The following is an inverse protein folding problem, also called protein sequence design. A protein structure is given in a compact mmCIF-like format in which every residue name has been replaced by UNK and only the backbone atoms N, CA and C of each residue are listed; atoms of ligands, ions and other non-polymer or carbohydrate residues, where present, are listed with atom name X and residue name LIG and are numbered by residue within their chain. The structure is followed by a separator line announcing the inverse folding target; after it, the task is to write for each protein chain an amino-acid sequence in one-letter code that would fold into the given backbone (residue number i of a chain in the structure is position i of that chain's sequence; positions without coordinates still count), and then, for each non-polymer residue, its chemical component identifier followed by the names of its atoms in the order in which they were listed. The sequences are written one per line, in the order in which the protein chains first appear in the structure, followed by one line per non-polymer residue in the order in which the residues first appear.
data_IF_322845207149
#
_entry.id   IF_322845207149
#
_cell.length_a   1.000
_cell.length_b   1.000
_cell.length_c   1.000
_cell.angle_alpha   90.00
_cell.angle_beta   90.00
_cell.angle_gamma   90.00
#
_symmetry.space_group_name_H-M   'P 1'
#
loop_
_entity.id
_entity.type
_entity.pdbx_description
1 polymer ?
#
# COMPACT_ATOMS: atom_id res chain seq x y z
N UNK A 1 -10.12 56.07 2.42
CA UNK A 1 -9.98 54.74 1.44
C UNK A 1 -8.96 53.76 1.40
N UNK A 2 -9.60 52.62 1.63
CA UNK A 2 -9.66 51.06 1.89
C UNK A 2 -8.50 50.59 1.39
N UNK A 3 -7.89 49.90 2.56
CA UNK A 3 -6.60 49.13 2.14
C UNK A 3 -6.92 47.94 1.29
N UNK A 4 -6.29 47.68 0.75
CA UNK A 4 -6.69 46.03 -0.49
C UNK A 4 -5.94 45.52 0.23
N UNK A 5 -6.30 43.90 0.99
CA UNK A 5 -5.47 43.09 1.23
C UNK A 5 -5.51 42.20 0.27
N UNK A 6 -4.24 41.61 -0.32
CA UNK A 6 -3.72 40.59 -1.31
C UNK A 6 -3.74 39.35 -0.04
N UNK A 7 -4.98 38.64 -0.30
CA UNK A 7 -5.17 37.21 -0.06
C UNK A 7 -4.40 36.33 -0.78
N UNK A 8 -3.05 35.65 -0.53
CA UNK A 8 -2.21 34.72 -1.71
C UNK A 8 -3.34 33.68 -1.39
N UNK A 9 -4.21 32.93 -2.02
CA UNK A 9 -4.44 31.62 -2.17
C UNK A 9 -3.79 30.75 -2.42
N UNK A 10 -3.03 29.90 -1.62
CA UNK A 10 -1.86 29.33 -2.20
C UNK A 10 -3.01 27.49 -2.97
N UNK A 11 -2.65 27.84 -4.10
CA UNK A 11 -3.02 26.22 -4.35
C UNK A 11 -2.22 25.19 -4.12
N UNK A 12 -2.46 24.28 -3.42
CA UNK A 12 -2.22 23.07 -2.90
C UNK A 12 -2.46 21.79 -4.60
N UNK A 13 -1.68 22.02 -5.79
CA UNK A 13 -2.11 21.48 -6.36
C UNK A 13 -1.38 19.77 -5.71
N UNK A 14 -2.47 18.94 -5.33
CA UNK A 14 -2.05 17.60 -4.97
C UNK A 14 -1.72 17.04 -6.53
N UNK A 15 0.06 16.59 -6.60
CA UNK A 15 0.51 16.28 -7.92
C UNK A 15 0.27 14.71 -7.24
N UNK A 16 -0.91 13.77 -8.29
CA UNK A 16 -0.73 12.56 -8.50
C UNK A 16 0.35 12.03 -8.91
N UNK A 17 1.27 10.98 -8.36
CA UNK A 17 2.43 10.44 -8.59
C UNK A 17 1.90 9.51 -9.62
N UNK A 18 1.65 9.94 -10.90
CA UNK A 18 1.70 8.41 -12.02
C UNK A 18 3.20 8.56 -12.58
N UNK A 19 3.47 7.42 -12.28
CA UNK A 19 4.84 6.93 -12.42
C UNK A 19 5.05 6.22 -13.96
N UNK A 20 5.30 7.28 -15.10
CA UNK A 20 5.15 6.82 -16.60
C UNK A 20 5.65 5.78 -16.48
N UNK A 21 6.37 4.58 -16.21
CA UNK A 21 6.85 3.06 -16.40
C UNK A 21 5.86 2.16 -16.27
N UNK A 22 4.84 2.23 -15.51
CA UNK A 22 4.00 1.07 -14.70
C UNK A 22 2.72 1.59 -14.74
N UNK A 23 1.78 1.15 -15.50
CA UNK A 23 0.12 1.58 -15.38
C UNK A 23 -0.60 1.84 -14.14
N UNK A 24 0.23 2.21 -13.19
CA UNK A 24 0.15 2.16 -11.76
C UNK A 24 -0.69 3.69 -11.16
N UNK A 25 -1.21 3.91 -10.01
CA UNK A 25 -1.66 5.39 -9.55
C UNK A 25 -0.95 5.25 -8.66
N UNK A 26 -0.36 4.65 -7.38
CA UNK A 26 0.30 4.51 -6.19
C UNK A 26 1.60 3.57 -6.28
N UNK A 27 2.03 3.69 -4.83
CA UNK A 27 3.32 3.28 -4.96
C UNK A 27 3.60 2.75 -3.51
N UNK A 28 3.70 1.92 -2.85
CA UNK A 28 3.76 1.15 -1.19
C UNK A 28 5.37 0.50 -1.29
N UNK A 29 5.74 0.75 -0.56
CA UNK A 29 6.77 -0.29 0.53
C UNK A 29 6.07 -1.09 2.01
N UNK A 30 6.53 -2.28 1.63
CA UNK A 30 6.35 -3.04 2.69
C UNK A 30 7.84 -3.90 3.07
N UNK A 31 7.95 -3.95 4.28
CA UNK A 31 9.13 -3.74 5.29
C UNK A 31 8.99 -5.14 6.41
N UNK A 32 9.64 -6.04 6.43
CA UNK A 32 10.10 -6.64 7.49
C UNK A 32 11.02 -5.81 9.00
N UNK A 33 10.52 -5.80 10.52
CA UNK A 33 11.65 -5.44 11.35
C UNK A 33 12.60 -6.83 11.96
N UNK A 34 11.60 -7.71 11.48
CA UNK A 34 12.63 -8.96 12.20
C UNK A 34 12.10 -10.23 11.22
N UNK A 35 12.76 -11.32 11.14
CA UNK A 35 12.42 -12.52 10.40
C UNK A 35 12.17 -12.50 8.88
N UNK A 36 11.76 -13.46 8.33
CA UNK A 36 11.63 -13.87 6.94
C UNK A 36 10.04 -13.92 6.67
N UNK A 37 9.50 -13.16 5.80
CA UNK A 37 7.96 -13.53 5.69
C UNK A 37 8.10 -13.80 4.32
N UNK A 38 6.70 -14.48 4.02
CA UNK A 38 6.37 -15.12 3.08
C UNK A 38 4.57 -13.85 2.84
N UNK A 39 4.85 -13.38 1.85
CA UNK A 39 3.63 -11.55 1.53
C UNK A 39 2.62 -12.86 0.32
N UNK A 40 1.42 -12.48 0.78
CA UNK A 40 0.55 -12.97 -0.22
C UNK A 40 -0.38 -11.88 -0.49
N UNK A 41 -0.48 -11.15 -1.69
CA UNK A 41 -1.82 -10.05 -1.73
C UNK A 41 -2.56 -10.79 -2.67
N UNK A 42 -3.83 -10.17 -2.70
CA UNK A 42 -5.24 -10.54 -3.19
C UNK A 42 -6.30 -9.68 -3.83
N UNK A 43 -6.23 -8.99 -5.01
CA UNK A 43 -7.69 -8.48 -5.08
C UNK A 43 -8.74 -9.31 -4.62
N UNK A 44 -9.54 -8.41 -4.10
CA UNK A 44 -11.21 -8.76 -3.57
C UNK A 44 -12.41 -8.20 -4.02
N UNK A 45 -12.21 -7.05 -4.28
CA UNK A 45 -13.89 -6.34 -5.13
C UNK A 45 -13.47 -6.25 -6.54
N UNK A 46 -12.85 -5.10 -7.33
CA UNK A 46 -12.74 -4.43 -8.64
C UNK A 46 -11.27 -5.58 -9.15
N UNK A 47 -11.25 -5.91 -10.37
CA UNK A 47 -9.99 -5.83 -11.09
C UNK A 47 -8.82 -4.79 -11.20
N UNK A 48 -7.92 -5.17 -10.53
CA UNK A 48 -7.02 -4.22 -10.38
C UNK A 48 -5.58 -4.52 -10.31
N UNK A 49 -3.99 -3.74 -10.31
CA UNK A 49 -3.10 -4.69 -10.99
C UNK A 49 -2.28 -4.31 -9.74
N UNK A 50 -1.67 -5.45 -9.49
CA UNK A 50 -0.30 -5.25 -8.41
C UNK A 50 1.08 -5.49 -8.93
N UNK A 51 2.08 -4.58 -9.56
CA UNK A 51 3.20 -4.84 -9.63
C UNK A 51 4.41 -4.65 -9.19
N UNK A 52 5.42 -5.06 -9.36
CA UNK A 52 6.91 -4.77 -9.09
C UNK A 52 7.23 -3.43 -9.70
N UNK A 53 8.66 -2.84 -9.85
CA UNK A 53 9.25 -1.98 -10.14
C UNK A 53 9.45 -2.40 -11.38
N UNK A 54 9.53 -3.62 -11.86
CA UNK A 54 10.03 -3.87 -13.39
C UNK A 54 8.56 -4.21 -14.46
N UNK A 55 7.57 -3.66 -13.49
CA UNK A 55 6.05 -3.64 -13.81
C UNK A 55 5.66 -4.81 -14.10
N UNK A 56 6.47 -6.30 -13.75
CA UNK A 56 5.75 -7.44 -13.64
C UNK A 56 4.67 -7.65 -12.70
N UNK A 57 3.72 -8.33 -12.38
CA UNK A 57 2.68 -8.88 -11.42
C UNK A 57 3.61 -9.62 -10.48
N UNK A 58 2.91 -8.58 -9.09
CA UNK A 58 3.45 -9.50 -7.75
C UNK A 58 2.27 -9.93 -7.05
N UNK A 59 1.94 -10.93 -6.62
CA UNK A 59 0.80 -11.77 -5.82
C UNK A 59 1.59 -12.42 -4.73
N UNK A 60 2.62 -12.90 -4.78
CA UNK A 60 3.57 -13.88 -3.80
C UNK A 60 4.98 -13.33 -4.03
N UNK A 61 5.57 -13.34 -3.10
CA UNK A 61 6.99 -12.87 -2.71
C UNK A 61 7.66 -13.14 -1.14
N UNK A 62 8.89 -12.59 -0.78
CA UNK A 62 9.63 -13.01 0.30
C UNK A 62 10.17 -11.85 0.62
N UNK A 63 10.22 -11.02 1.98
CA UNK A 63 10.60 -10.28 2.36
C UNK A 63 11.28 -10.62 3.79
N UNK A 64 12.28 -9.78 3.98
CA UNK A 64 13.65 -9.89 5.07
C UNK A 64 13.75 -8.93 5.65
N UNK A 65 14.49 -8.27 7.15
CA UNK A 65 14.88 -7.30 7.40
C UNK A 65 15.62 -6.38 6.57
N UNK A 66 16.17 -6.86 5.40
CA UNK A 66 17.46 -6.53 4.55
C UNK A 66 16.90 -6.17 2.94
N UNK A 67 15.62 -6.74 2.55
CA UNK A 67 14.92 -6.55 1.73
C UNK A 67 13.49 -6.55 1.50
N UNK A 68 13.04 -5.50 1.14
CA UNK A 68 11.17 -5.26 1.23
C UNK A 68 11.10 -5.58 0.14
N UNK A 69 9.25 -5.24 -0.34
CA UNK A 69 9.12 -5.02 -2.35
C UNK A 69 8.84 -3.45 -1.77
N UNK A 70 8.64 -2.87 -3.16
CA UNK A 70 7.96 -1.55 -3.53
C UNK A 70 7.17 -2.14 -4.67
N UNK A 71 5.81 -1.79 -4.38
CA UNK A 71 5.13 -2.56 -5.65
C UNK A 71 3.89 -1.38 -5.40
N UNK A 72 3.80 -1.51 -6.69
CA UNK A 72 2.55 -0.10 -7.33
C UNK A 72 1.34 -0.66 -7.81
N UNK A 73 0.32 0.06 -7.26
CA UNK A 73 -1.30 -0.17 -7.37
C UNK A 73 -1.82 0.25 -8.27
N UNK A 74 -2.20 -0.17 -9.69
CA UNK A 74 -3.08 -0.23 -10.64
C UNK A 74 -4.38 -0.02 -10.76
N UNK A 75 -5.50 0.11 -11.31
CA UNK A 75 -6.61 0.15 -12.14
C UNK A 75 -7.05 1.06 -13.30
N UNK A 76 -8.33 0.61 -13.58
CA UNK A 76 -8.51 1.52 -15.03
C UNK A 76 -9.16 2.53 -14.71
N UNK A 77 -9.16 3.75 -15.85
CA UNK A 77 -9.67 4.99 -15.61
C UNK A 77 -11.39 4.94 -15.30
N UNK A 78 -11.99 4.17 -15.65
CA UNK A 78 -13.33 3.52 -15.23
C UNK A 78 -13.72 3.02 -14.14
N UNK A 79 -12.89 3.05 -13.02
CA UNK A 79 -13.15 2.24 -11.89
C UNK A 79 -14.43 3.66 -10.51
N UNK A 80 -14.41 2.20 -10.12
CA UNK A 80 -15.73 3.06 -9.26
C UNK A 80 -15.33 3.42 -8.29
N UNK A 81 -13.85 3.32 -8.08
CA UNK A 81 -13.14 3.72 -6.07
C UNK A 81 -13.77 2.56 -5.59
N UNK A 82 -14.80 1.64 -6.17
CA UNK A 82 -14.56 0.48 -5.09
C UNK A 82 -13.23 -0.72 -5.00
N UNK A 83 -12.26 -0.23 -4.56
CA UNK A 83 -11.21 -0.85 -3.92
C UNK A 83 -10.90 -1.57 -3.09
N UNK A 84 -10.91 -2.96 -2.91
CA UNK A 84 -10.69 -3.51 -2.17
C UNK A 84 -9.44 -4.62 -2.28
N UNK A 85 -8.49 -4.83 -1.27
CA UNK A 85 -7.62 -5.64 -1.44
C UNK A 85 -6.83 -6.26 -0.67
N UNK A 86 -6.53 -7.98 -0.01
CA UNK A 86 -5.38 -8.15 1.03
C UNK A 86 -4.14 -8.07 0.86
N UNK A 87 -3.84 -7.48 1.79
CA UNK A 87 -1.65 -7.91 2.21
C UNK A 87 -1.84 -9.32 3.09
N UNK A 88 -1.48 -10.24 3.13
CA UNK A 88 -1.08 -11.38 4.20
C UNK A 88 0.68 -12.06 4.42
N UNK A 89 0.98 -11.46 5.41
CA UNK A 89 2.28 -12.27 5.88
C UNK A 89 2.19 -12.84 6.66
N UNK A 90 2.81 -13.79 6.42
CA UNK A 90 3.19 -14.99 7.30
C UNK A 90 4.88 -15.56 7.56
N UNK A 91 4.83 -15.08 8.84
CA UNK A 91 6.40 -15.48 9.17
C UNK A 91 6.87 -16.69 9.12
N UNK A 92 7.88 -17.24 8.41
CA UNK A 92 8.32 -17.93 8.01
C UNK A 92 9.67 -18.88 9.28
N UNK A 93 8.52 -19.70 9.72
CA UNK A 93 9.42 -20.36 10.76
C UNK A 93 8.67 -21.98 10.97
N UNK A 94 9.46 -22.82 11.41
CA UNK A 94 9.46 -23.70 11.91
C UNK A 94 8.76 -24.21 13.40
N UNK A 95 7.56 -24.36 12.72
CA UNK A 95 5.67 -24.67 13.30
C UNK A 95 4.68 -24.39 13.03
N UNK A 96 3.88 -24.40 14.57
CA UNK A 96 1.98 -23.75 14.05
C UNK A 96 1.72 -22.79 14.67
N UNK A 97 2.62 -22.26 15.23
CA UNK A 97 2.38 -20.71 15.23
C UNK A 97 3.16 -19.57 14.81
N UNK A 98 2.79 -19.45 13.37
CA UNK A 98 3.29 -18.55 12.61
C UNK A 98 2.58 -17.22 12.75
N UNK A 99 3.83 -16.34 13.21
CA UNK A 99 3.10 -14.91 13.35
C UNK A 99 2.35 -14.29 12.09
N UNK A 100 1.27 -13.61 11.81
CA UNK A 100 0.67 -13.36 10.85
C UNK A 100 0.19 -12.26 10.67
N UNK A 101 0.35 -11.01 9.46
CA UNK A 101 -0.35 -10.03 9.50
C UNK A 101 -1.40 -9.69 8.40
N UNK A 102 -2.77 -9.60 8.36
CA UNK A 102 -3.52 -9.24 7.61
C UNK A 102 -3.80 -7.98 7.82
N UNK A 103 -3.44 -7.34 6.29
CA UNK A 103 -3.73 -5.68 6.11
C UNK A 103 -5.03 -5.78 4.98
N UNK A 104 -6.07 -5.27 5.06
CA UNK A 104 -7.41 -4.91 4.41
C UNK A 104 -7.25 -3.89 3.83
N UNK A 105 -6.95 -3.79 2.66
CA UNK A 105 -6.46 -2.25 1.96
C UNK A 105 -7.95 -2.05 0.91
N UNK A 106 -8.18 -0.96 1.60
CA UNK A 106 -9.89 -0.44 0.88
C UNK A 106 -9.90 1.19 0.80
N UNK A 107 -10.34 1.89 -0.52
CA UNK A 107 -10.33 3.60 -0.66
C UNK A 107 -11.81 3.52 -1.28
N UNK A 108 -12.46 4.36 -0.64
CA UNK A 108 -13.57 5.02 -1.49
C UNK A 108 -13.87 6.46 -1.96
N UNK A 109 -12.22 7.06 -2.44
CA UNK A 109 -12.34 7.97 -3.08
C UNK A 109 -10.90 8.52 -3.31
N UNK A 110 -10.10 9.38 -4.17
CA UNK A 110 -8.89 9.59 -4.17
C UNK A 110 -8.12 9.62 -3.04
N UNK A 111 -6.88 9.04 -3.14
CA UNK A 111 -6.16 9.86 -1.61
C UNK A 111 -7.01 9.46 -0.32
N UNK A 112 -7.95 8.50 -0.03
CA UNK A 112 -8.87 8.20 0.82
C UNK A 112 -8.68 6.46 1.43
N UNK A 113 -7.81 6.11 1.58
CA UNK A 113 -7.45 5.23 1.80
C UNK A 113 -7.80 4.55 3.06
N UNK A 114 -8.78 3.66 3.29
CA UNK A 114 -9.04 3.34 4.49
C UNK A 114 -8.62 1.39 5.18
N UNK A 115 -7.67 1.71 5.67
CA UNK A 115 -6.93 0.30 6.12
C UNK A 115 -6.90 -0.47 7.26
N UNK A 116 -7.40 -1.96 7.45
CA UNK A 116 -7.07 -2.36 8.99
C UNK A 116 -6.11 -3.48 8.96
N UNK A 117 -5.14 -3.27 10.10
CA UNK A 117 -3.47 -4.03 10.16
C UNK A 117 -4.92 -5.00 11.32
N UNK A 118 -4.72 -6.46 11.05
CA UNK A 118 -5.05 -7.41 11.91
C UNK A 118 -3.58 -8.24 12.35
N UNK A 119 -3.20 -8.23 13.72
CA UNK A 119 -1.93 -8.80 14.06
C UNK A 119 -2.72 -10.51 14.61
N UNK A 120 -1.88 -11.32 14.54
CA UNK A 120 -2.25 -12.83 14.71
C UNK A 120 -0.83 -13.39 15.75
N UNK A 121 -1.07 -14.15 16.84
CA UNK A 121 -0.03 -14.92 17.33
C UNK A 121 1.55 -13.94 17.55
N UNK A 122 0.72 -12.38 18.23
CA UNK A 122 2.15 -11.85 18.85
C UNK A 122 2.16 -11.45 17.43
N UNK A 123 1.94 -11.28 16.21
CA UNK A 123 3.06 -10.04 15.44
C UNK A 123 2.78 -8.66 15.58
N UNK A 124 3.30 -8.13 14.69
CA UNK A 124 3.77 -6.56 14.32
C UNK A 124 2.83 -6.50 13.41
N UNK A 125 1.89 -5.59 13.00
CA UNK A 125 1.36 -5.50 12.06
C UNK A 125 1.26 -3.64 12.03
N UNK A 126 1.58 -3.25 11.42
CA UNK A 126 1.49 -1.67 11.00
C UNK A 126 1.54 -0.96 9.88
N UNK A 127 0.94 0.48 9.48
CA UNK A 127 1.18 0.71 8.27
C UNK A 127 1.15 2.40 8.09
N UNK A 128 1.06 3.02 7.41
CA UNK A 128 1.01 4.65 7.27
C UNK A 128 0.91 5.54 5.69
N UNK A 129 0.50 6.54 5.87
CA UNK A 129 0.42 6.98 4.55
C UNK A 129 1.35 7.52 4.46
N UNK A 130 1.81 7.50 3.18
CA UNK A 130 2.87 8.52 2.58
C UNK A 130 2.20 9.68 2.01
N UNK A 131 2.54 10.85 1.87
CA UNK A 131 2.05 11.96 1.51
C UNK A 131 2.26 12.00 0.13
N UNK A 132 1.14 11.85 -0.87
CA UNK A 132 1.64 12.01 -2.48
C UNK A 132 2.44 10.60 -3.04
N UNK A 133 2.42 9.75 -2.62
CA UNK A 133 2.80 8.46 -2.89
C UNK A 133 1.91 7.12 -2.83
N UNK A 134 1.58 6.90 -1.49
CA UNK A 134 0.97 6.00 -1.37
C UNK A 134 0.94 5.53 0.36
N UNK A 135 1.08 4.13 0.54
CA UNK A 135 1.04 3.34 2.05
C UNK A 135 2.40 2.66 2.30
N UNK A 136 3.02 2.88 3.21
CA UNK A 136 3.85 1.74 3.66
C UNK A 136 3.80 1.39 4.65
N UNK A 137 3.53 -0.36 4.75
CA UNK A 137 3.22 -1.51 5.51
C UNK A 137 4.85 -2.27 6.01
N UNK A 138 4.44 -2.09 7.61
CA UNK A 138 5.36 -2.76 8.71
C UNK A 138 4.91 -4.04 8.91
N UNK A 139 5.71 -5.44 9.00
CA UNK A 139 5.63 -6.22 9.96
C UNK A 139 6.92 -6.69 10.64
N UNK A 140 6.65 -7.52 12.19
CA UNK A 140 7.44 -7.70 12.55
C UNK A 140 7.23 -9.16 13.84
#
# INVERSE_FOLDING_TARGET
MKLAGFCLLALCSSAFAFSPRCDVHTWHDIRSTEGSWKITMRMISQAGLLVDESCQPVNEFQISPTRGLRYGFGFSDDASFDIAYTITAIKETTGFESQTCVFVVTANGPAQPDINALAYHGAYCDWKVVPGIGEDFTVG
#
